data_IF_582511527999
#
_entry.id   IF_582511527999
#
_cell.length_a   1.000
_cell.length_b   1.000
_cell.length_c   1.000
_cell.angle_alpha   90.00
_cell.angle_beta   90.00
_cell.angle_gamma   90.00
#
_symmetry.space_group_name_H-M   'P 1'
#
loop_
_entity.id
_entity.type
_entity.pdbx_description
1 polymer ?
#
# COMPACT_ATOMS: atom_id res chain seq x y z
N UNK A 1 33.80 6.17 3.89
CA UNK A 1 33.05 7.68 3.00
C UNK A 1 31.42 7.02 3.36
N UNK A 2 30.61 7.74 4.01
CA UNK A 2 28.91 7.68 4.30
C UNK A 2 28.98 8.59 2.66
N UNK A 3 28.51 7.91 1.96
CA UNK A 3 27.34 8.68 0.80
C UNK A 3 26.41 8.87 0.91
N UNK A 4 26.64 10.67 0.82
CA UNK A 4 25.62 11.52 0.77
C UNK A 4 23.94 10.86 0.24
N UNK A 5 23.03 10.71 1.22
CA UNK A 5 21.60 10.21 0.48
C UNK A 5 21.23 10.88 -0.95
N UNK A 6 21.21 10.58 -2.01
CA UNK A 6 20.75 10.62 -3.47
C UNK A 6 19.63 11.22 -2.99
N UNK A 7 19.26 12.60 -3.49
CA UNK A 7 18.61 14.03 -3.50
C UNK A 7 18.10 14.26 -4.73
N UNK A 8 16.55 14.20 -4.73
CA UNK A 8 15.85 14.42 -6.32
C UNK A 8 14.67 15.12 -5.66
N UNK A 9 14.85 16.23 -6.64
CA UNK A 9 13.49 17.03 -7.22
C UNK A 9 12.18 15.90 -7.28
N UNK A 10 11.24 16.35 -7.20
CA UNK A 10 9.18 16.34 -7.12
C UNK A 10 9.56 15.63 -8.94
N UNK A 11 10.08 16.48 -9.65
CA UNK A 11 10.33 16.00 -11.45
C UNK A 11 10.73 14.51 -11.77
N UNK A 12 12.09 14.27 -10.91
CA UNK A 12 13.19 13.45 -10.66
C UNK A 12 12.36 12.18 -9.95
N UNK A 13 11.71 12.54 -8.45
CA UNK A 13 10.91 11.52 -8.17
C UNK A 13 9.83 11.04 -8.80
N UNK A 14 8.93 12.00 -9.45
CA UNK A 14 7.99 11.15 -10.19
C UNK A 14 7.99 10.84 -11.57
N UNK A 15 9.07 11.11 -12.23
CA UNK A 15 9.73 10.14 -13.69
C UNK A 15 10.04 8.63 -12.73
N UNK A 16 10.80 8.58 -11.93
CA UNK A 16 11.35 7.29 -11.17
C UNK A 16 10.46 6.12 -10.64
N UNK A 17 9.35 6.85 -9.90
CA UNK A 17 7.87 6.19 -9.91
C UNK A 17 7.05 5.92 -10.90
N UNK A 18 7.24 6.29 -11.85
CA UNK A 18 6.11 6.36 -12.91
C UNK A 18 4.71 7.17 -13.03
N UNK A 19 5.01 8.29 -11.95
CA UNK A 19 3.83 9.22 -11.73
C UNK A 19 4.38 10.39 -11.95
N UNK A 20 3.41 11.02 -11.43
CA UNK A 20 3.63 12.71 -12.02
C UNK A 20 3.88 13.93 -10.70
N UNK A 21 4.48 15.07 -10.89
CA UNK A 21 4.64 15.99 -10.23
C UNK A 21 3.36 15.96 -9.20
N UNK A 22 2.44 16.07 -10.10
CA UNK A 22 0.80 16.85 -9.61
C UNK A 22 0.53 15.85 -8.28
N UNK A 23 0.87 14.23 -8.74
CA UNK A 23 0.37 13.22 -7.97
C UNK A 23 0.96 12.91 -6.61
N UNK A 24 2.59 13.53 -7.02
CA UNK A 24 3.11 13.42 -6.06
C UNK A 24 2.86 14.60 -4.65
N UNK A 25 2.50 15.78 -5.08
CA UNK A 25 1.74 16.96 -4.23
C UNK A 25 0.52 16.24 -3.73
N UNK A 26 0.00 16.09 -4.17
CA UNK A 26 -1.15 15.23 -3.88
C UNK A 26 -0.88 14.32 -2.50
N UNK A 27 -0.83 13.53 -2.62
CA UNK A 27 -0.05 12.60 -1.62
C UNK A 27 0.66 13.08 -0.32
N UNK A 28 1.34 14.01 -0.63
CA UNK A 28 2.00 14.80 0.53
C UNK A 28 0.91 15.98 1.09
N UNK A 29 -0.30 16.23 0.62
CA UNK A 29 -1.36 17.31 1.32
C UNK A 29 -2.04 16.18 1.46
N UNK A 30 -1.76 14.81 1.24
CA UNK A 30 -3.00 13.84 2.14
C UNK A 30 -2.24 13.27 3.45
N UNK A 31 -0.94 13.58 3.77
CA UNK A 31 0.29 13.41 4.96
C UNK A 31 0.43 11.72 4.71
N UNK A 32 0.54 11.26 3.47
CA UNK A 32 0.82 9.89 2.80
C UNK A 32 2.12 10.14 2.55
N UNK A 33 3.17 11.14 2.34
CA UNK A 33 4.48 11.30 2.23
C UNK A 33 4.43 12.13 3.28
N UNK A 34 6.07 11.92 3.96
CA UNK A 34 6.27 12.97 4.83
C UNK A 34 6.74 14.05 4.12
N UNK A 35 6.38 15.09 4.60
CA UNK A 35 6.91 16.68 4.64
C UNK A 35 8.23 16.45 4.71
N UNK A 36 8.86 17.03 3.13
CA UNK A 36 10.61 17.06 3.81
C UNK A 36 10.92 18.69 3.69
N UNK A 37 12.46 18.48 4.06
CA UNK A 37 13.29 19.58 4.53
C UNK A 37 13.27 20.19 3.30
N UNK A 38 13.35 21.82 3.04
CA UNK A 38 13.99 22.48 1.93
C UNK A 38 14.98 22.22 1.99
N UNK A 39 15.57 22.30 0.31
CA UNK A 39 17.03 22.71 0.14
C UNK A 39 17.43 24.52 0.54
N UNK A 40 18.31 24.64 0.72
CA UNK A 40 18.82 26.22 0.54
C UNK A 40 18.39 27.44 -0.39
N UNK A 41 17.49 27.11 -1.54
CA UNK A 41 17.15 27.51 -2.23
C UNK A 41 15.44 27.00 -2.24
N UNK A 42 15.05 26.84 -1.09
CA UNK A 42 13.52 26.82 -0.88
C UNK A 42 13.10 25.31 -1.53
N UNK A 43 13.25 24.29 -2.43
CA UNK A 43 12.59 23.18 -3.00
C UNK A 43 12.80 22.23 -2.02
N UNK A 44 11.68 21.45 -2.27
CA UNK A 44 11.23 20.02 -1.65
C UNK A 44 12.39 19.14 -2.31
N UNK A 45 13.32 18.48 -1.42
CA UNK A 45 14.16 17.70 -1.89
C UNK A 45 13.66 16.30 -1.39
N UNK A 46 13.69 15.22 -1.89
CA UNK A 46 13.23 13.67 -1.35
C UNK A 46 14.63 12.72 -1.85
N UNK A 47 14.51 11.24 -1.08
CA UNK A 47 15.40 10.75 -0.98
C UNK A 47 15.12 9.41 -1.60
N UNK A 48 15.73 7.95 -1.51
CA UNK A 48 15.21 6.99 -1.77
C UNK A 48 14.48 6.35 -0.69
N UNK A 49 14.18 6.79 0.36
CA UNK A 49 13.05 6.17 1.33
C UNK A 49 12.05 6.93 1.07
N UNK A 50 11.59 8.37 -0.07
CA UNK A 50 10.98 8.47 -0.30
C UNK A 50 10.20 7.99 -1.52
N UNK A 51 11.07 7.89 -2.42
CA UNK A 51 10.86 6.90 -3.81
C UNK A 51 10.25 5.68 -3.65
N UNK A 52 10.64 5.15 -2.46
CA UNK A 52 10.43 3.74 -2.31
C UNK A 52 9.32 3.34 -1.39
N UNK A 53 9.18 4.44 -0.68
CA UNK A 53 7.17 4.61 0.18
C UNK A 53 6.20 5.13 -0.88
N UNK A 54 6.53 5.89 -1.88
CA UNK A 54 5.67 6.17 -3.01
C UNK A 54 5.44 5.09 -3.84
N UNK A 55 6.57 4.50 -4.34
CA UNK A 55 6.46 3.08 -4.82
C UNK A 55 5.22 2.12 -4.57
N UNK A 56 5.74 2.04 -3.34
CA UNK A 56 4.76 1.10 -1.94
C UNK A 56 3.43 1.34 -2.14
N UNK A 57 3.05 2.17 -2.13
CA UNK A 57 1.68 3.53 -1.64
C UNK A 57 1.16 3.07 -3.29
N UNK A 58 1.62 3.57 -4.34
CA UNK A 58 0.88 3.16 -6.02
C UNK A 58 0.98 1.84 -6.00
N UNK A 59 1.60 1.45 -5.36
CA UNK A 59 2.11 -0.45 -5.70
C UNK A 59 0.35 -1.13 -5.59
N UNK A 60 0.24 -1.02 -3.70
CA UNK A 60 -0.80 -1.35 -2.99
C UNK A 60 -2.12 -0.43 -3.11
N UNK A 61 -2.20 0.33 -3.81
CA UNK A 61 -3.24 1.29 -4.38
C UNK A 61 -3.83 0.70 -5.31
N UNK A 62 -2.71 0.18 -6.19
CA UNK A 62 -3.63 -0.30 -7.71
C UNK A 62 -3.73 -1.68 -7.63
N UNK A 63 -2.93 -2.49 -6.85
CA UNK A 63 -2.87 -4.07 -6.39
C UNK A 63 -4.14 -3.94 -5.92
N UNK A 64 -4.72 -3.66 -4.66
CA UNK A 64 -5.81 -3.69 -4.22
C UNK A 64 -6.96 -2.83 -4.27
N UNK A 65 -6.99 -1.74 -5.73
CA UNK A 65 -7.83 -0.99 -5.98
C UNK A 65 -8.42 0.02 -4.46
N UNK A 66 -7.74 0.46 -3.63
CA UNK A 66 -7.79 1.32 -2.67
C UNK A 66 -8.13 2.41 -3.07
N UNK A 67 -9.91 3.00 -2.72
CA UNK A 67 -9.71 4.25 -2.28
C UNK A 67 -8.84 4.97 -1.36
N UNK A 68 -8.53 6.08 -1.49
CA UNK A 68 -7.94 7.25 -0.39
C UNK A 68 -8.15 7.27 0.83
N UNK A 69 -9.38 6.42 1.24
CA UNK A 69 -9.83 6.31 3.01
C UNK A 69 -8.42 5.08 3.45
N UNK A 70 -9.01 4.03 2.53
CA UNK A 70 -8.20 2.73 2.76
C UNK A 70 -6.66 2.54 2.44
N UNK A 71 -6.83 3.85 1.78
CA UNK A 71 -4.70 3.41 1.67
C UNK A 71 -4.61 4.41 2.73
N UNK A 72 -4.54 5.19 3.19
CA UNK A 72 -4.43 6.06 4.23
C UNK A 72 -4.07 5.02 5.94
N UNK A 73 -5.50 4.05 5.86
CA UNK A 73 -5.79 3.32 6.94
C UNK A 73 -4.69 1.74 6.74
N UNK A 74 -4.31 1.72 5.37
CA UNK A 74 -2.87 1.05 4.59
C UNK A 74 -2.15 1.29 5.33
N UNK A 75 -1.19 2.14 5.27
CA UNK A 75 -0.02 3.40 4.91
C UNK A 75 -0.21 3.46 6.95
N UNK A 76 -1.34 4.32 7.89
CA UNK A 76 -1.12 4.21 9.17
C UNK A 76 -0.80 2.76 9.71
N UNK A 77 -0.91 1.77 8.92
CA UNK A 77 -0.91 0.58 9.70
C UNK A 77 0.83 0.22 9.69
N UNK A 78 1.42 0.56 8.28
CA UNK A 78 2.57 0.63 7.63
C UNK A 78 3.61 1.12 9.04
N UNK A 79 3.11 2.28 8.99
CA UNK A 79 4.22 3.47 9.61
C UNK A 79 3.78 3.21 11.25
N UNK A 80 3.11 2.53 12.10
CA UNK A 80 2.93 2.09 13.01
C UNK A 80 3.52 0.88 13.65
N UNK A 81 3.45 0.30 12.70
CA UNK A 81 4.26 -1.23 12.78
C UNK A 81 6.14 -1.17 12.26
N UNK A 82 6.41 0.13 11.76
CA UNK A 82 7.68 0.89 11.59
C UNK A 82 8.25 0.81 12.65
N UNK A 83 7.37 2.08 13.86
CA UNK A 83 7.43 2.44 14.74
C UNK A 83 7.59 1.24 15.73
N UNK A 84 6.68 0.20 15.50
CA UNK A 84 7.38 -0.80 16.52
C UNK A 84 8.75 -1.59 17.26
N UNK A 85 8.88 -1.84 15.31
CA UNK A 85 10.05 -2.21 15.11
C UNK A 85 11.32 -1.58 15.52
N UNK A 86 11.22 -0.36 15.38
CA UNK A 86 12.51 0.87 16.42
C UNK A 86 12.16 0.47 18.06
N UNK A 87 11.20 0.59 18.74
CA UNK A 87 10.46 0.34 20.22
C UNK A 87 11.31 -0.93 20.52
N UNK A 88 11.00 -2.12 19.35
CA UNK A 88 11.79 -3.26 19.68
C UNK A 88 13.38 -3.76 19.94
N UNK A 89 13.82 -2.66 18.88
CA UNK A 89 15.22 -2.93 18.83
C UNK A 89 15.58 -1.79 20.07
N UNK A 90 15.19 -1.09 20.56
CA UNK A 90 15.31 -0.27 22.20
C UNK A 90 15.05 -0.97 23.46
N UNK A 91 14.33 -1.92 23.09
CA UNK A 91 13.90 -3.00 24.45
C UNK A 91 15.20 -3.76 25.08
N UNK A 92 15.47 -4.06 26.52
CA UNK A 92 15.92 -5.19 26.73
C UNK A 92 15.68 -6.58 26.98
N UNK A 93 16.36 -7.01 26.08
CA UNK A 93 15.98 -8.24 25.77
C UNK A 93 15.34 -9.29 27.14
N UNK A 94 14.99 -9.00 28.46
CA UNK A 94 14.69 -9.81 29.19
C UNK A 94 13.60 -9.19 29.62
N UNK A 95 12.68 -7.98 28.95
CA UNK A 95 11.25 -7.39 29.14
C UNK A 95 10.35 -8.22 28.51
N UNK A 96 10.23 -9.43 28.60
CA UNK A 96 9.37 -9.83 27.99
C UNK A 96 7.28 -9.59 27.91
N UNK A 97 7.18 -8.35 29.00
CA UNK A 97 6.02 -8.04 28.97
C UNK A 97 5.85 -7.06 27.70
N UNK A 98 7.14 -5.94 28.06
CA UNK A 98 7.08 -5.12 26.81
C UNK A 98 7.24 -5.44 25.65
N UNK A 99 7.68 -6.72 25.43
CA UNK A 99 7.89 -7.39 24.01
C UNK A 99 6.69 -7.95 23.56
N UNK A 100 6.10 -8.39 24.53
CA UNK A 100 4.67 -9.15 24.48
C UNK A 100 3.54 -7.90 23.85
N UNK A 101 3.49 -6.61 24.55
CA UNK A 101 2.65 -5.35 23.86
C UNK A 101 3.07 -5.15 22.91
N UNK A 102 4.38 -5.41 22.27
CA UNK A 102 4.82 -4.55 20.98
C UNK A 102 4.19 -5.92 20.32
N UNK A 103 4.29 -7.06 19.83
CA UNK A 103 3.44 -7.94 19.26
C UNK A 103 2.06 -7.64 19.03
N UNK A 104 1.51 -7.73 20.09
CA UNK A 104 -0.28 -7.62 20.20
C UNK A 104 -0.08 -6.19 19.20
N UNK A 105 0.40 -5.09 19.47
CA UNK A 105 -0.10 -4.05 18.90
C UNK A 105 0.06 -4.34 17.43
N UNK A 106 1.31 -5.16 16.90
CA UNK A 106 1.72 -5.33 15.30
C UNK A 106 0.52 -6.21 15.07
N UNK A 107 -0.12 -7.48 15.79
CA UNK A 107 -0.84 -8.18 15.04
C UNK A 107 -2.16 -7.35 14.91
N UNK A 108 -2.43 -5.93 15.81
CA UNK A 108 -3.74 -5.24 15.30
C UNK A 108 -3.43 -4.70 14.15
N UNK A 109 -2.15 -4.17 13.82
CA UNK A 109 -2.11 -3.24 12.51
C UNK A 109 -2.11 -4.49 11.09
N UNK A 110 -1.50 -5.67 11.58
CA UNK A 110 -1.83 -6.39 10.36
C UNK A 110 -3.22 -6.97 10.18
N UNK A 111 -4.08 -7.20 11.35
CA UNK A 111 -5.36 -7.60 10.82
C UNK A 111 -5.82 -6.35 10.43
N UNK A 112 -5.97 -5.16 10.51
CA UNK A 112 -6.26 -3.92 9.62
C UNK A 112 -6.11 -3.89 8.14
N UNK A 113 -4.80 -4.74 7.73
CA UNK A 113 -4.10 -4.96 6.70
C UNK A 113 -4.71 -5.80 5.67
N UNK A 114 -5.17 -7.46 6.56
CA UNK A 114 -5.43 -8.59 6.36
C UNK A 114 -7.45 -7.99 5.66
N UNK A 115 -7.83 -7.21 6.35
CA UNK A 115 -9.10 -7.23 6.50
C UNK A 115 -9.33 -6.33 5.10
N UNK A 116 -8.62 -5.52 4.46
CA UNK A 116 -8.49 -4.72 3.56
C UNK A 116 -8.39 -5.78 2.21
N UNK A 117 -7.31 -7.03 2.32
CA UNK A 117 -6.95 -7.75 1.26
C UNK A 117 -7.88 -8.85 1.54
N UNK A 118 -8.76 -9.30 2.84
CA UNK A 118 -9.85 -10.57 2.79
C UNK A 118 -11.10 -9.18 2.04
N UNK A 119 -11.30 -8.13 1.72
CA UNK A 119 -12.73 -7.64 1.52
C UNK A 119 -12.54 -7.62 -0.04
N UNK A 120 -11.06 -7.37 -0.51
CA UNK A 120 -11.02 -7.88 -2.03
C UNK A 120 -11.13 -8.88 -2.78
N UNK A 121 -10.62 -9.76 -2.23
CA UNK A 121 -10.66 -11.44 -2.41
C UNK A 121 -11.91 -11.88 -2.47
N UNK A 122 -12.66 -11.17 -1.53
CA UNK A 122 -14.16 -12.26 -1.40
C UNK A 122 -15.23 -11.18 -2.69
N UNK A 123 -14.46 -9.73 -3.33
CA UNK A 123 -14.83 -9.44 -4.34
C UNK A 123 -14.64 -10.08 -5.54
N UNK A 124 -13.44 -10.55 -5.79
CA UNK A 124 -13.14 -10.87 -6.77
C UNK A 124 -13.73 -12.21 -6.81
N UNK A 125 -13.86 -13.36 -5.69
CA UNK A 125 -14.51 -14.42 -5.70
C UNK A 125 -15.96 -14.10 -6.24
N UNK A 126 -16.55 -13.40 -5.99
CA UNK A 126 -18.02 -13.38 -6.39
C UNK A 126 -18.29 -12.29 -7.84
N UNK A 127 -17.18 -12.03 -8.30
CA UNK A 127 -16.98 -11.36 -9.80
C UNK A 127 -16.67 -12.97 -11.09
N UNK A 128 -15.92 -13.75 -10.13
CA UNK A 128 -15.36 -15.07 -10.59
C UNK A 128 -16.68 -15.98 -11.16
N UNK A 129 -17.80 -16.11 -9.48
CA UNK A 129 -18.65 -16.86 -9.80
C UNK A 129 -19.93 -16.87 -10.83
N UNK A 130 -20.00 -14.81 -10.73
CA UNK A 130 -20.93 -14.44 -11.75
C UNK A 130 -20.37 -14.51 -13.37
N UNK A 131 -19.28 -14.76 -13.47
CA UNK A 131 -19.08 -14.84 -14.83
C UNK A 131 -18.67 -16.58 -15.30
N UNK A 132 -18.30 -16.99 -13.97
CA UNK A 132 -18.36 -18.60 -14.48
C UNK A 132 -20.12 -19.41 -14.50
N UNK A 133 -21.12 -18.29 -13.98
CA UNK A 133 -22.52 -18.62 -14.37
C UNK A 133 -23.03 -18.38 -15.67
N UNK A 134 -22.42 -16.91 -16.29
CA UNK A 134 -22.56 -16.63 -17.63
C UNK A 134 -22.39 -17.30 -18.57
N UNK A 135 -20.75 -18.21 -18.81
CA UNK A 135 -19.96 -19.16 -18.92
C UNK A 135 -21.13 -20.43 -19.05
N UNK A 136 -21.87 -20.66 -18.07
CA UNK A 136 -22.38 -22.74 -17.93
C UNK A 136 -23.60 -21.65 -18.89
N UNK A 137 -24.34 -20.41 -18.71
CA UNK A 137 -25.76 -20.13 -19.61
C UNK A 137 -25.57 -20.42 -21.23
N UNK A 138 -24.63 -19.80 -21.33
CA UNK A 138 -23.82 -19.70 -22.92
C UNK A 138 -23.45 -21.57 -23.83
N UNK A 139 -23.13 -21.78 -22.55
CA UNK A 139 -22.45 -23.49 -22.84
C UNK A 139 -24.24 -24.04 -23.04
N UNK A 140 -24.91 -23.72 -22.07
CA UNK A 140 -26.23 -24.55 -22.34
C UNK A 140 -27.52 -24.22 -23.75
N UNK A 141 -26.96 -23.09 -23.91
CA UNK A 141 -27.65 -22.55 -25.03
C UNK A 141 -27.54 -22.81 -26.29
N UNK A 142 -25.89 -22.98 -25.83
CA UNK A 142 -25.17 -23.46 -27.46
C UNK A 142 -25.05 -25.04 -28.04
N UNK A 143 -25.31 -25.59 -26.40
CA UNK A 143 -25.67 -27.22 -26.82
C UNK A 143 -26.96 -27.37 -27.38
N UNK A 144 -28.19 -26.60 -26.57
CA UNK A 144 -29.64 -26.47 -27.22
C UNK A 144 -30.36 -26.15 -28.74
N UNK A 145 -28.87 -25.43 -29.13
CA UNK A 145 -28.31 -25.30 -30.70
C UNK A 145 -28.29 -26.33 -31.55
N UNK A 146 -27.15 -26.99 -30.95
CA UNK A 146 -26.56 -27.98 -31.71
C UNK A 146 -27.46 -29.50 -31.53
N UNK A 147 -28.01 -29.37 -31.14
CA UNK A 147 -29.04 -30.45 -30.50
C UNK A 147 -30.35 -30.23 -30.46
N UNK A 148 -30.79 -29.73 -31.50
CA UNK A 148 -32.50 -29.50 -31.57
C UNK A 148 -33.06 -30.62 -31.11
N UNK A 149 -34.05 -30.73 -30.05
CA UNK A 149 -35.22 -31.96 -29.64
C UNK A 149 -36.34 -32.22 -31.41
#
# INVERSE_FOLDING_TARGET
MIDAPARFRIGELARRVGTTPRAVRYYEELGLLPGHERSDGGHRVYDERDEQRLRDLLHIRTLLGLSLTELREWMDAEDARARLRERWQDLPSEDDTARGEIIREGLDHLATQLALVRTRLSDLERLEDDLADKRRRLRSMLADMEHPA
#
